data_IF_237041470153
#
_entry.id   IF_237041470153
#
_cell.length_a   1.000
_cell.length_b   1.000
_cell.length_c   1.000
_cell.angle_alpha   90.00
_cell.angle_beta   90.00
_cell.angle_gamma   90.00
#
_symmetry.space_group_name_H-M   'P 1'
#
loop_
_entity.id
_entity.type
_entity.pdbx_description
1 polymer ?
#
# COMPACT_ATOMS: atom_id res chain seq x y z
N UNK A 1 -9.56 -12.60 -0.84
CA UNK A 1 -8.83 -12.10 -0.16
C UNK A 1 -7.99 -11.74 -1.42
N UNK A 2 -7.41 -10.03 -1.46
CA UNK A 2 -6.63 -9.53 -2.06
C UNK A 2 -5.19 -9.03 -1.83
N UNK A 3 -4.71 -9.47 -3.07
CA UNK A 3 -3.09 -9.58 -2.76
C UNK A 3 -1.99 -8.52 -3.65
N UNK A 4 -1.26 -8.10 -3.35
CA UNK A 4 -0.06 -7.28 -4.39
C UNK A 4 1.24 -7.98 -4.43
N UNK A 5 1.49 -8.33 -5.21
CA UNK A 5 3.17 -9.08 -5.61
C UNK A 5 3.91 -8.12 -6.48
N UNK A 6 5.10 -8.07 -5.77
CA UNK A 6 6.53 -7.09 -6.71
C UNK A 6 7.15 -9.00 -7.10
N UNK A 7 7.00 -8.30 -8.31
CA UNK A 7 8.25 -9.81 -8.92
C UNK A 7 9.05 -9.44 -9.97
N UNK A 8 10.13 -9.59 -10.14
CA UNK A 8 11.02 -9.63 -10.88
C UNK A 8 10.95 -9.66 -12.03
N UNK A 9 10.88 -8.67 -13.39
CA UNK A 9 10.48 -9.43 -14.65
C UNK A 9 10.71 -10.49 -15.50
N UNK A 10 12.10 -11.25 -14.79
CA UNK A 10 13.10 -12.26 -15.13
C UNK A 10 12.11 -13.45 -14.84
N UNK A 11 11.30 -13.62 -13.74
CA UNK A 11 10.70 -14.86 -13.63
C UNK A 11 8.99 -14.35 -13.67
N UNK A 12 8.33 -12.90 -13.64
CA UNK A 12 7.20 -13.11 -13.81
C UNK A 12 6.13 -13.95 -14.69
N UNK A 13 6.69 -13.98 -16.02
CA UNK A 13 5.90 -14.60 -16.82
C UNK A 13 5.72 -16.08 -16.47
N UNK A 14 6.82 -17.23 -15.83
CA UNK A 14 6.96 -18.22 -15.01
C UNK A 14 5.73 -18.38 -13.69
N UNK A 15 5.55 -17.54 -13.38
CA UNK A 15 4.87 -17.25 -11.90
C UNK A 15 3.25 -17.00 -12.31
N UNK A 16 3.29 -16.09 -13.48
CA UNK A 16 1.65 -15.86 -14.02
C UNK A 16 1.20 -17.40 -14.73
N UNK A 17 1.69 -17.92 -15.31
CA UNK A 17 1.16 -19.26 -15.62
C UNK A 17 1.53 -20.27 -14.01
N UNK A 18 2.24 -20.30 -13.33
CA UNK A 18 1.15 -21.21 -12.06
C UNK A 18 0.39 -20.94 -11.63
N UNK A 19 0.35 -19.34 -11.40
CA UNK A 19 -0.72 -19.21 -11.00
C UNK A 19 -2.00 -19.37 -11.92
N UNK A 20 -2.64 -19.36 -13.26
CA UNK A 20 -3.44 -19.50 -14.00
C UNK A 20 -3.76 -20.91 -13.61
N UNK A 21 -3.08 -21.93 -13.58
CA UNK A 21 -3.21 -22.88 -13.26
C UNK A 21 -3.84 -23.48 -12.19
N UNK A 22 -4.19 -22.79 -11.28
CA UNK A 22 -5.15 -22.67 -10.04
C UNK A 22 -6.35 -22.04 -10.32
N UNK A 23 -7.33 -23.06 -10.32
CA UNK A 23 -9.05 -22.39 -10.94
C UNK A 23 -9.15 -21.75 -9.94
N UNK A 24 -8.70 -21.30 -8.33
CA UNK A 24 -9.15 -20.60 -7.63
C UNK A 24 -8.77 -18.91 -7.60
N UNK A 25 -7.62 -19.26 -8.19
CA UNK A 25 -7.25 -17.52 -8.47
C UNK A 25 -7.21 -16.67 -9.55
N UNK A 26 -7.25 -15.33 -9.76
CA UNK A 26 -7.60 -14.70 -10.60
C UNK A 26 -6.67 -13.71 -10.76
N UNK A 27 -5.56 -13.93 -11.54
CA UNK A 27 -4.54 -13.48 -11.60
C UNK A 27 -5.29 -12.33 -12.59
N UNK A 28 -4.53 -10.67 -12.50
CA UNK A 28 -4.85 -9.35 -13.49
C UNK A 28 -3.46 -8.45 -13.22
N UNK A 29 -3.05 -8.30 -14.19
CA UNK A 29 -2.00 -7.68 -14.65
C UNK A 29 -2.28 -6.25 -14.37
N UNK A 30 -1.44 -5.11 -13.73
CA UNK A 30 -1.81 -3.60 -13.50
C UNK A 30 -0.31 -3.16 -14.06
N UNK A 31 -0.68 -2.04 -14.88
CA UNK A 31 0.94 -1.22 -15.38
C UNK A 31 1.43 -0.76 -14.43
N UNK A 32 2.48 -0.13 -14.65
CA UNK A 32 3.76 0.28 -13.56
C UNK A 32 3.04 1.27 -12.58
N UNK A 33 2.34 2.11 -13.49
CA UNK A 33 1.98 3.81 -13.51
C UNK A 33 0.67 3.46 -12.85
N UNK A 34 -0.17 2.33 -12.54
CA UNK A 34 -1.30 2.12 -12.17
C UNK A 34 -0.83 1.34 -10.75
N UNK A 35 0.13 0.62 -10.81
CA UNK A 35 0.90 -0.06 -9.12
C UNK A 35 0.65 1.27 -8.30
N UNK A 36 1.96 2.47 -8.71
CA UNK A 36 2.30 2.96 -8.27
C UNK A 36 1.46 4.42 -7.61
N UNK A 37 0.18 4.33 -8.30
CA UNK A 37 -1.20 5.21 -8.26
C UNK A 37 -1.36 4.17 -6.99
N UNK A 38 -1.72 3.36 -7.11
CA UNK A 38 -2.08 2.28 -5.78
C UNK A 38 -1.08 2.58 -4.52
N UNK A 39 0.02 2.90 -4.64
CA UNK A 39 0.69 2.73 -3.50
C UNK A 39 0.69 4.29 -2.66
N UNK A 40 -0.03 5.19 -3.78
CA UNK A 40 -0.06 6.70 -3.28
C UNK A 40 -1.33 7.11 -2.65
N UNK A 41 -2.09 6.49 -3.15
CA UNK A 41 -3.78 6.34 -2.71
C UNK A 41 -3.76 5.48 -1.62
N UNK A 42 -2.92 4.38 -1.05
CA UNK A 42 -2.86 3.89 0.07
C UNK A 42 -2.54 4.55 1.25
N UNK A 43 -1.28 5.29 0.63
CA UNK A 43 -0.82 6.12 1.96
C UNK A 43 -1.54 7.11 1.84
N UNK A 44 -2.20 7.95 1.22
CA UNK A 44 -3.26 8.99 1.38
C UNK A 44 -4.70 8.82 1.83
N UNK A 45 -4.79 7.27 2.29
CA UNK A 45 -5.92 6.45 2.63
C UNK A 45 -5.28 6.58 3.98
N UNK A 46 -4.18 6.00 4.52
CA UNK A 46 -3.52 6.01 6.06
C UNK A 46 -3.12 7.38 6.37
N UNK A 47 -3.23 8.27 5.77
CA UNK A 47 -3.07 9.37 6.00
C UNK A 47 -4.09 10.42 6.63
N UNK A 48 -5.12 9.60 6.04
CA UNK A 48 -7.09 10.32 6.61
C UNK A 48 -7.53 9.61 7.71
N UNK A 49 -6.78 8.37 7.64
CA UNK A 49 -7.03 7.16 8.87
C UNK A 49 -6.71 8.20 10.00
N UNK A 50 -5.34 8.90 10.20
CA UNK A 50 -4.78 8.97 10.82
C UNK A 50 -4.77 10.32 11.82
N UNK A 51 -5.09 11.42 10.66
CA UNK A 51 -5.81 12.90 10.66
C UNK A 51 -7.49 12.34 11.67
N UNK A 52 -8.72 11.32 10.92
CA UNK A 52 -9.46 10.91 11.82
C UNK A 52 -9.07 10.33 13.24
N UNK A 53 -7.82 9.92 13.43
CA UNK A 53 -7.75 9.39 14.53
C UNK A 53 -7.66 10.31 16.10
N UNK A 54 -6.78 10.96 15.23
CA UNK A 54 -6.58 12.94 15.48
C UNK A 54 -7.55 13.86 16.29
N UNK A 55 -8.77 13.60 15.19
CA UNK A 55 -9.16 14.35 15.57
C UNK A 55 -10.63 13.40 16.55
N UNK A 56 -10.36 12.33 16.70
CA UNK A 56 -11.09 11.82 17.37
C UNK A 56 -10.77 11.73 19.05
N UNK A 57 -9.41 11.93 19.43
CA UNK A 57 -8.58 12.31 20.57
C UNK A 57 -7.94 10.97 21.07
N UNK A 58 -7.71 10.00 19.98
CA UNK A 58 -7.18 8.93 19.82
C UNK A 58 -5.57 8.91 19.30
N UNK A 59 -5.41 9.93 19.03
CA UNK A 59 -3.73 9.83 18.43
C UNK A 59 -3.42 11.44 18.94
N UNK A 60 -2.35 11.40 20.04
CA UNK A 60 -2.17 12.61 20.07
C UNK A 60 -1.02 13.52 19.43
N UNK A 61 -1.39 14.76 18.85
CA UNK A 61 -0.78 14.95 17.99
C UNK A 61 0.34 15.95 18.81
N UNK A 62 1.98 15.95 18.47
CA UNK A 62 3.06 16.63 18.93
C UNK A 62 2.68 17.77 18.15
N UNK A 63 3.65 18.70 18.48
CA UNK A 63 3.76 20.13 17.39
C UNK A 63 4.92 19.79 17.47
N UNK A 64 5.34 20.14 15.75
CA UNK A 64 6.79 20.48 15.29
C UNK A 64 7.44 21.36 16.11
N UNK A 65 6.93 22.10 16.55
CA UNK A 65 8.07 22.77 17.91
C UNK A 65 8.29 21.77 18.85
N UNK A 66 7.67 20.94 19.99
CA UNK A 66 7.87 19.90 20.83
C UNK A 66 8.91 19.19 19.92
N UNK A 67 8.87 18.67 18.80
CA UNK A 67 9.43 17.97 18.42
C UNK A 67 11.17 18.62 18.30
N UNK A 68 11.07 19.34 17.66
CA UNK A 68 12.62 20.32 17.55
C UNK A 68 13.35 20.27 18.76
N UNK A 69 12.17 20.96 19.69
CA UNK A 69 13.17 21.30 21.33
C UNK A 69 13.47 19.71 22.06
N UNK A 70 13.17 18.87 21.57
CA UNK A 70 13.31 17.39 22.00
C UNK A 70 14.83 16.64 21.61
N UNK A 71 15.31 17.62 20.20
CA UNK A 71 16.48 17.59 19.58
C UNK A 71 17.79 17.81 20.02
#
# INVERSE_FOLDING_TARGET
MKLLLDIKDNKAAAFIELIKSYSFVKAETISATDAELFNEIKEIKTAFKNAELINSGKLKVRSAEELLNEL
#
